data_IF_638620966822
#
_entry.id   IF_638620966822
#
_cell.length_a   1.000
_cell.length_b   1.000
_cell.length_c   1.000
_cell.angle_alpha   90.00
_cell.angle_beta   90.00
_cell.angle_gamma   90.00
#
_symmetry.space_group_name_H-M   'P 1'
#
loop_
_entity.id
_entity.type
_entity.pdbx_description
1 polymer ?
#
# COMPACT_ATOMS: atom_id res chain seq x y z
N UNK A 1 -17.55 4.10 -5.22
CA UNK A 1 -18.14 5.40 -4.32
C UNK A 1 -17.67 5.91 -3.21
N UNK A 2 -16.90 4.95 -2.53
CA UNK A 2 -15.98 5.74 -1.51
C UNK A 2 -14.88 6.88 -2.15
N UNK A 3 -14.39 6.28 -3.35
CA UNK A 3 -13.31 7.40 -4.20
C UNK A 3 -13.98 8.39 -4.38
N UNK A 4 -15.21 8.73 -5.24
CA UNK A 4 -16.22 9.12 -5.26
C UNK A 4 -16.65 10.84 -4.37
N UNK A 5 -16.86 9.97 -3.04
CA UNK A 5 -17.01 11.28 -1.92
C UNK A 5 -15.74 12.01 -1.46
N UNK A 6 -14.35 10.91 -1.83
CA UNK A 6 -13.64 11.42 -0.65
C UNK A 6 -12.76 12.30 -1.86
N UNK A 7 -12.85 12.53 -3.06
CA UNK A 7 -12.56 13.68 -3.88
C UNK A 7 -12.88 14.64 -3.76
N UNK A 8 -14.45 14.96 -3.12
CA UNK A 8 -14.37 16.31 -2.69
C UNK A 8 -14.22 16.78 -1.55
N UNK A 9 -13.72 15.64 -0.67
CA UNK A 9 -13.32 16.46 0.93
C UNK A 9 -12.04 16.65 0.61
N UNK A 10 -11.21 16.26 -0.46
CA UNK A 10 -9.75 16.32 -0.75
C UNK A 10 -9.28 18.05 -0.92
N UNK A 11 -10.14 18.19 -1.88
CA UNK A 11 -9.78 19.95 -1.72
C UNK A 11 -10.28 20.96 -0.85
N UNK A 12 -11.21 20.40 -0.20
CA UNK A 12 -11.40 21.27 1.13
C UNK A 12 -10.46 21.05 2.68
N UNK A 13 -9.59 19.91 2.67
CA UNK A 13 -8.60 19.64 3.19
C UNK A 13 -7.09 19.43 3.39
N UNK A 14 -6.58 20.28 2.29
CA UNK A 14 -5.36 20.75 1.44
C UNK A 14 -4.35 20.80 2.95
N UNK A 15 -3.40 20.30 3.05
CA UNK A 15 -2.25 20.00 4.04
C UNK A 15 -2.80 19.49 5.54
N UNK A 16 -3.75 18.78 5.21
CA UNK A 16 -4.33 17.83 7.14
C UNK A 16 -4.07 16.15 6.22
N UNK A 17 -3.27 15.43 7.06
CA UNK A 17 -3.08 14.01 7.09
C UNK A 17 -4.10 13.72 7.42
N UNK A 18 -5.12 12.31 6.93
CA UNK A 18 -6.37 11.59 7.82
C UNK A 18 -5.62 10.13 8.23
N UNK A 19 -6.32 9.75 9.18
CA UNK A 19 -5.48 8.23 9.10
C UNK A 19 -6.73 7.68 8.08
N UNK A 20 -5.42 6.93 7.58
CA UNK A 20 -5.60 5.48 7.07
C UNK A 20 -6.03 4.30 7.21
N UNK A 21 -6.62 3.13 7.27
CA UNK A 21 -6.83 1.94 7.64
C UNK A 21 -7.43 1.29 6.70
N UNK A 22 -7.22 -0.32 6.74
CA UNK A 22 -7.88 -1.16 6.43
C UNK A 22 -8.64 -1.55 7.26
N UNK A 23 -8.96 -2.11 8.24
CA UNK A 23 -9.66 -2.55 9.15
C UNK A 23 -9.39 -1.92 10.97
N UNK A 24 -10.18 -2.09 11.44
CA UNK A 24 -10.29 -1.57 12.61
C UNK A 24 -11.28 -2.27 13.73
N UNK A 25 -11.44 -1.89 15.30
CA UNK A 25 -12.47 -2.42 16.14
C UNK A 25 -14.07 -2.56 16.08
N UNK A 26 -14.42 -2.04 14.81
CA UNK A 26 -15.73 -1.34 14.62
C UNK A 26 -15.99 -2.32 13.09
N UNK A 27 -15.18 -2.63 12.67
CA UNK A 27 -15.57 -3.66 11.00
C UNK A 27 -14.53 -4.91 11.05
N UNK A 28 -15.12 -6.04 10.33
CA UNK A 28 -14.66 -7.33 10.29
C UNK A 28 -13.42 -6.89 9.70
N UNK A 29 -12.26 -7.99 10.13
CA UNK A 29 -10.79 -7.90 10.05
C UNK A 29 -10.61 -8.00 8.30
N UNK A 30 -9.78 -7.56 8.10
CA UNK A 30 -9.42 -7.61 6.52
C UNK A 30 -8.88 -8.85 6.01
N UNK A 31 -8.51 -9.79 6.59
CA UNK A 31 -8.29 -11.00 6.71
C UNK A 31 -9.90 -11.87 6.65
N UNK A 32 -10.24 -11.35 7.27
CA UNK A 32 -11.53 -12.22 7.01
C UNK A 32 -12.70 -11.89 5.75
N UNK A 33 -12.36 -10.63 4.96
CA UNK A 33 -13.37 -9.89 4.23
C UNK A 33 -12.70 -10.77 2.74
N UNK A 34 -11.39 -11.00 2.63
CA UNK A 34 -10.41 -11.43 1.38
C UNK A 34 -10.70 -12.59 1.58
N UNK A 35 -11.32 -13.51 0.05
CA UNK A 35 -11.21 -14.46 -0.55
C UNK A 35 -10.08 -14.82 -0.59
N UNK A 36 -8.95 -14.09 -1.31
CA UNK A 36 -7.80 -14.65 -1.74
C UNK A 36 -6.97 -13.95 -0.31
N UNK A 37 -6.01 -14.82 0.11
CA UNK A 37 -5.04 -14.07 1.29
C UNK A 37 -4.16 -13.30 0.53
N UNK A 38 -3.54 -13.92 -0.70
CA UNK A 38 -2.65 -13.03 -1.41
C UNK A 38 -2.54 -11.70 -1.81
N UNK A 39 -3.60 -10.99 -2.18
CA UNK A 39 -4.55 -10.13 -1.92
C UNK A 39 -3.82 -9.06 -0.45
N UNK A 40 -3.61 -9.89 0.77
CA UNK A 40 -3.65 -9.03 1.88
C UNK A 40 -2.49 -8.03 1.77
N UNK A 41 -1.32 -8.59 1.35
CA UNK A 41 0.05 -7.96 1.50
C UNK A 41 -0.21 -6.63 0.39
N UNK A 42 -0.72 -6.95 -0.55
CA UNK A 42 -1.18 -5.52 -1.47
C UNK A 42 -1.33 -4.89 -0.87
N UNK A 43 -2.74 -4.82 -0.57
CA UNK A 43 -3.94 -3.55 0.84
C UNK A 43 -3.36 -3.20 1.40
N UNK A 44 -1.91 -3.73 2.49
CA UNK A 44 -0.68 -2.81 3.30
C UNK A 44 0.18 -2.09 2.20
N UNK A 45 0.71 -2.73 1.05
CA UNK A 45 1.27 -1.64 0.27
C UNK A 45 0.52 -0.63 -0.39
N UNK A 46 -0.62 -1.04 -0.68
CA UNK A 46 -2.05 0.52 -1.26
C UNK A 46 -2.19 1.48 0.53
N UNK A 47 -2.23 0.93 1.76
CA UNK A 47 -2.26 1.86 2.44
C UNK A 47 -1.09 2.74 2.80
N UNK A 48 -0.13 1.73 2.86
CA UNK A 48 1.21 2.58 3.33
C UNK A 48 1.65 3.66 1.29
N UNK A 49 1.34 3.38 1.09
CA UNK A 49 1.40 4.15 -0.69
C UNK A 49 0.52 5.34 -0.95
N UNK A 50 -0.64 5.20 -1.01
CA UNK A 50 -1.19 6.37 -0.57
C UNK A 50 -1.45 7.53 0.39
N UNK A 51 -2.30 8.69 0.12
CA UNK A 51 -2.03 9.55 0.82
C UNK A 51 -2.36 9.74 1.83
N UNK A 52 -1.88 9.92 3.46
CA UNK A 52 -2.35 9.79 4.65
C UNK A 52 -1.56 9.20 5.97
N UNK A 53 -2.04 8.67 7.04
CA UNK A 53 -1.03 8.72 7.93
C UNK A 53 -1.59 7.16 8.29
N UNK A 54 -1.15 5.50 8.00
CA UNK A 54 -1.37 4.29 7.63
C UNK A 54 -1.09 4.06 9.31
N UNK A 55 -2.42 3.43 9.25
CA UNK A 55 -2.92 2.85 10.80
C UNK A 55 -3.34 1.28 10.73
N UNK A 56 -2.19 0.47 11.15
CA UNK A 56 -2.60 -0.67 11.42
C UNK A 56 -2.75 -1.13 12.68
N UNK A 57 -3.98 -1.63 12.82
CA UNK A 57 -5.33 -2.73 13.88
C UNK A 57 -4.40 -3.58 14.48
N UNK A 58 -4.26 -3.64 15.30
CA UNK A 58 -3.43 -4.54 16.17
C UNK A 58 -3.95 -6.00 15.87
N UNK A 59 -3.00 -7.07 16.04
CA UNK A 59 -3.32 -8.59 15.38
C UNK A 59 -3.21 -7.97 13.91
N UNK A 60 -3.71 -7.51 13.34
CA UNK A 60 -4.00 -7.46 11.75
C UNK A 60 -2.90 -7.51 11.41
N UNK A 61 -1.23 -7.25 11.64
CA UNK A 61 0.41 -6.94 11.29
C UNK A 61 0.38 -8.66 10.96
N UNK A 62 -0.14 -9.70 11.38
CA UNK A 62 0.10 -10.95 11.41
C UNK A 62 -1.20 -11.58 10.49
N UNK A 63 -2.23 -10.92 10.58
CA UNK A 63 -3.33 -11.68 9.44
C UNK A 63 -4.56 -11.98 10.48
N UNK A 64 -4.78 -11.34 11.71
CA UNK A 64 -5.57 -11.71 12.47
C UNK A 64 -7.16 -11.85 11.58
N UNK A 65 -7.80 -12.78 12.12
CA UNK A 65 -9.33 -12.61 11.61
C UNK A 65 -10.34 -12.11 12.82
N UNK A 66 -11.58 -11.44 12.42
CA UNK A 66 -12.76 -11.84 13.36
C UNK A 66 -13.80 -11.07 12.37
N UNK A 67 -15.07 -11.49 12.42
CA UNK A 67 -15.84 -10.80 11.74
C UNK A 67 -17.07 -10.14 12.90
N UNK A 68 -17.26 -8.89 12.38
CA UNK A 68 -18.66 -8.02 12.87
C UNK A 68 -19.72 -8.65 13.36
N UNK A 69 -20.06 -10.06 12.41
CA UNK A 69 -21.15 -10.52 12.86
C UNK A 69 -21.62 -11.67 13.70
N UNK A 70 -20.22 -11.93 14.47
CA UNK A 70 -19.70 -12.17 15.22
C UNK A 70 -19.45 -11.96 17.02
N UNK A 71 -20.01 -10.29 16.89
CA UNK A 71 -19.93 -9.45 18.03
C UNK A 71 -18.39 -8.60 18.47
N UNK A 72 -18.38 -8.22 19.68
CA UNK A 72 -17.07 -7.47 19.12
C UNK A 72 -15.93 -7.96 19.96
N UNK A 73 -16.31 -9.07 20.61
CA UNK A 73 -14.93 -10.34 20.97
C UNK A 73 -14.39 -10.39 19.86
N UNK A 74 -14.90 -10.89 18.91
CA UNK A 74 -14.17 -11.49 17.70
C UNK A 74 -13.59 -10.54 17.06
N UNK A 75 -13.63 -9.05 17.13
CA UNK A 75 -12.30 -7.87 16.35
C UNK A 75 -11.68 -7.68 17.60
N UNK A 76 -11.96 -7.96 18.57
CA UNK A 76 -11.06 -7.23 20.14
C UNK A 76 -10.35 -8.41 20.97
N UNK A 77 -9.82 -9.44 19.91
CA UNK A 77 -8.88 -10.49 20.42
C UNK A 77 -8.21 -10.43 21.17
N UNK A 78 -7.73 -10.71 22.31
CA UNK A 78 -6.65 -10.84 23.42
C UNK A 78 -5.47 -12.02 23.28
N UNK A 79 -4.08 -11.53 22.96
CA UNK A 79 -3.43 -11.80 22.88
C UNK A 79 -2.14 -12.17 23.32
N UNK A 80 -1.80 -13.36 24.29
CA UNK A 80 -0.63 -13.34 25.31
C UNK A 80 0.50 -13.08 24.94
N UNK A 81 0.82 -13.42 23.54
CA UNK A 81 2.27 -12.78 22.95
C UNK A 81 2.05 -12.28 21.54
N UNK A 82 2.82 -11.28 20.74
CA UNK A 82 2.65 -11.12 19.43
C UNK A 82 2.99 -12.13 18.56
N UNK A 83 2.63 -11.81 17.68
CA UNK A 83 3.06 -13.06 16.37
C UNK A 83 4.29 -12.67 15.37
N UNK A 84 4.70 -12.90 15.04
CA UNK A 84 5.46 -12.57 14.00
C UNK A 84 5.70 -13.14 12.79
N UNK A 85 5.26 -12.89 11.65
CA UNK A 85 5.33 -13.56 10.63
C UNK A 85 5.52 -12.76 9.01
N UNK A 86 5.49 -13.27 7.81
CA UNK A 86 5.93 -12.88 6.71
C UNK A 86 5.73 -11.55 6.66
N UNK A 87 4.04 -11.45 7.19
CA UNK A 87 2.96 -10.27 7.10
C UNK A 87 3.50 -9.04 7.45
N UNK A 88 3.71 -9.49 8.92
CA UNK A 88 4.43 -8.39 9.86
C UNK A 88 5.88 -8.25 9.36
N UNK A 89 6.39 -8.98 8.82
CA UNK A 89 7.72 -8.32 8.05
C UNK A 89 7.60 -7.57 6.73
N UNK A 90 7.03 -7.81 6.01
CA UNK A 90 6.07 -6.84 4.74
C UNK A 90 5.66 -5.50 5.46
N UNK A 91 4.42 -5.72 6.45
CA UNK A 91 4.28 -4.07 6.89
C UNK A 91 5.49 -3.48 7.56
N UNK A 92 6.43 -3.75 8.12
CA UNK A 92 7.69 -3.68 8.89
C UNK A 92 8.42 -2.78 7.75
N UNK A 93 8.63 -3.48 6.62
CA UNK A 93 9.43 -2.72 5.55
C UNK A 93 8.79 -1.47 4.73
N UNK A 94 7.42 -1.84 4.61
CA UNK A 94 6.37 -0.64 4.47
C UNK A 94 6.66 0.36 5.41
N UNK A 95 6.32 0.12 6.51
CA UNK A 95 6.82 1.39 7.52
C UNK A 95 7.93 1.94 7.40
N UNK A 96 9.07 1.21 7.05
CA UNK A 96 10.23 1.78 6.83
C UNK A 96 10.56 2.46 5.74
N UNK A 97 9.94 2.30 4.84
CA UNK A 97 10.33 3.15 3.66
C UNK A 97 9.01 4.59 3.42
N UNK A 98 8.14 4.12 3.63
CA UNK A 98 7.27 5.48 4.24
C UNK A 98 7.91 6.38 5.40
N UNK A 99 8.33 6.01 6.42
CA UNK A 99 9.37 6.72 7.43
C UNK A 99 11.00 7.39 6.69
N UNK A 100 11.03 6.87 6.12
CA UNK A 100 11.95 7.89 5.07
C UNK A 100 12.00 8.23 3.82
N UNK A 101 10.56 8.33 3.29
CA UNK A 101 10.26 9.22 2.24
C UNK A 101 9.31 10.03 2.27
N UNK A 102 9.56 11.42 1.83
CA UNK A 102 9.49 12.57 2.18
C UNK A 102 8.04 12.54 0.95
N UNK A 103 8.58 11.79 -0.17
CA UNK A 103 7.25 12.05 -1.09
C UNK A 103 6.25 10.69 -0.74
N UNK A 104 6.25 9.64 -0.12
CA UNK A 104 5.57 8.67 0.72
C UNK A 104 4.70 9.92 1.89
N UNK A 105 4.84 10.67 2.36
CA UNK A 105 4.70 11.29 3.76
C UNK A 105 3.40 12.48 3.21
N UNK A 106 4.63 13.60 2.30
CA UNK A 106 3.95 14.91 2.14
C UNK A 106 3.59 15.09 0.68
N UNK A 107 4.14 13.91 -0.16
CA UNK A 107 4.18 14.17 -2.10
C UNK A 107 2.73 14.24 -2.30
N UNK A 108 2.49 14.73 -3.49
CA UNK A 108 0.98 15.12 -3.92
C UNK A 108 0.88 13.38 -4.71
N UNK A 109 -0.21 13.13 -5.43
CA UNK A 109 -0.65 11.74 -5.87
C UNK A 109 -0.83 12.07 -7.23
N UNK A 110 -0.87 11.05 -8.21
CA UNK A 110 -1.16 11.23 -9.42
C UNK A 110 -1.18 9.24 -9.71
N UNK A 111 -2.32 9.23 -10.41
CA UNK A 111 -2.06 7.75 -11.20
C UNK A 111 -1.37 8.13 -12.42
N UNK A 112 -0.76 6.74 -12.66
CA UNK A 112 -0.04 6.55 -13.89
C UNK A 112 -0.53 5.75 -14.56
N UNK A 113 -0.42 4.27 -14.37
CA UNK A 113 -1.53 3.30 -14.86
C UNK A 113 -2.76 2.73 -13.97
N UNK A 114 -3.55 2.35 -14.74
CA UNK A 114 -4.80 1.52 -13.88
C UNK A 114 -5.56 1.01 -14.71
N UNK A 115 -5.44 -0.36 -14.53
CA UNK A 115 -6.26 -1.65 -14.94
C UNK A 115 -7.14 -2.54 -14.06
N UNK A 116 -7.80 -3.39 -14.28
CA UNK A 116 -8.45 -3.90 -13.77
C UNK A 116 -7.87 -5.14 -12.42
N UNK A 117 -6.72 -5.23 -12.33
CA UNK A 117 -5.84 -5.85 -11.73
C UNK A 117 -4.31 -5.01 -11.13
N UNK A 118 -4.06 -4.16 -12.16
CA UNK A 118 -2.67 -3.64 -12.04
C UNK A 118 -3.04 -1.96 -11.70
N UNK A 119 -2.05 -1.47 -10.78
CA UNK A 119 -2.21 0.29 -10.42
C UNK A 119 -0.64 0.42 -10.25
N UNK A 120 -0.24 1.64 -11.03
CA UNK A 120 0.86 2.36 -10.48
C UNK A 120 0.44 3.62 -10.33
N UNK A 121 0.87 4.27 -9.87
CA UNK A 121 0.76 5.61 -8.94
C UNK A 121 1.80 6.28 -8.78
N UNK A 122 1.93 7.60 -8.66
CA UNK A 122 2.92 8.27 -8.34
C UNK A 122 2.76 9.30 -7.28
N UNK A 123 3.68 9.36 -6.63
CA UNK A 123 3.86 10.21 -5.47
C UNK A 123 4.74 11.27 -5.26
N UNK A 124 4.98 12.49 -5.17
CA UNK A 124 6.07 13.49 -5.74
C UNK A 124 6.09 14.37 -4.43
N UNK A 125 7.04 14.50 -4.02
CA UNK A 125 7.27 16.36 -3.32
C UNK A 125 8.05 16.72 -4.17
N UNK A 126 8.61 17.95 -3.30
CA UNK A 126 9.93 18.98 -4.31
C UNK A 126 10.97 18.39 -3.97
N UNK A 127 11.50 17.17 -3.61
CA UNK A 127 12.52 16.64 -3.51
C UNK A 127 12.78 15.04 -3.95
N UNK A 128 11.60 14.62 -4.10
CA UNK A 128 11.74 12.79 -3.94
C UNK A 128 10.42 12.72 -4.81
N UNK A 129 10.40 11.83 -5.71
CA UNK A 129 9.61 11.12 -6.50
C UNK A 129 9.38 9.57 -6.12
N UNK A 130 8.54 8.57 -5.98
CA UNK A 130 8.34 7.43 -5.49
C UNK A 130 6.61 6.96 -6.42
N UNK A 131 7.23 5.91 -7.50
CA UNK A 131 6.32 5.40 -7.88
C UNK A 131 5.97 4.03 -6.97
N UNK A 132 4.62 3.92 -6.73
CA UNK A 132 4.21 2.95 -6.32
C UNK A 132 3.31 1.96 -7.24
N UNK A 133 3.78 0.55 -7.50
CA UNK A 133 3.45 -0.22 -8.50
C UNK A 133 2.82 -1.49 -7.47
N UNK A 134 1.71 -1.93 -8.33
CA UNK A 134 0.77 -3.36 -7.12
C UNK A 134 0.07 -3.96 -8.33
N UNK A 135 0.77 -5.18 -8.40
CA UNK A 135 -0.05 -6.03 -9.32
C UNK A 135 -1.22 -7.26 -8.53
N UNK A 136 -2.46 -7.27 -8.39
CA UNK A 136 -3.07 -8.17 -7.71
C UNK A 136 -3.81 -9.27 -8.64
N UNK A 137 -3.27 -9.45 -9.58
CA UNK A 137 -3.40 -10.53 -10.50
C UNK A 137 -1.99 -11.69 -10.20
N UNK A 138 -2.94 -13.26 -10.74
CA UNK A 138 -2.71 -14.37 -10.36
C UNK A 138 -0.87 -14.78 -11.40
N UNK A 139 -1.44 -13.33 -12.70
CA UNK A 139 -0.64 -13.71 -13.69
C UNK A 139 0.66 -12.45 -13.58
N UNK A 140 1.83 -12.55 -14.50
CA UNK A 140 2.83 -11.63 -14.74
C UNK A 140 2.52 -10.43 -15.68
N UNK A 141 2.53 -9.08 -14.76
CA UNK A 141 1.84 -8.17 -15.49
C UNK A 141 3.48 -6.95 -16.31
N UNK A 142 3.62 -6.58 -17.96
CA UNK A 142 4.66 -6.06 -18.08
C UNK A 142 3.90 -4.46 -18.35
N UNK A 143 4.23 -3.89 -17.35
CA UNK A 143 3.62 -2.21 -17.64
C UNK A 143 4.65 -1.04 -18.37
N UNK A 144 3.81 -0.65 -19.10
CA UNK A 144 4.60 0.35 -20.62
C UNK A 144 4.45 1.95 -19.79
N UNK A 145 4.88 2.54 -19.67
CA UNK A 145 4.67 4.06 -19.44
C UNK A 145 6.43 4.61 -19.29
N UNK A 146 5.93 5.84 -19.38
CA UNK A 146 7.05 7.06 -19.58
C UNK A 146 7.36 7.27 -18.02
N UNK A 147 8.32 6.48 -17.00
CA UNK A 147 8.73 7.19 -15.68
C UNK A 147 9.70 8.45 -15.60
N UNK A 148 9.45 8.98 -16.61
CA UNK A 148 10.73 10.28 -16.77
C UNK A 148 12.12 10.04 -16.56
N UNK A 149 12.45 9.05 -16.23
CA UNK A 149 14.02 8.39 -16.01
C UNK A 149 14.40 7.15 -16.31
N UNK A 150 15.43 6.73 -16.14
CA UNK A 150 16.16 5.13 -16.81
C UNK A 150 15.71 4.08 -15.90
N UNK A 151 16.22 5.03 -14.48
CA UNK A 151 16.25 4.15 -13.23
C UNK A 151 15.61 4.06 -11.95
N UNK A 152 15.53 3.40 -10.96
CA UNK A 152 15.02 3.63 -9.68
C UNK A 152 15.84 2.71 -8.89
N UNK A 153 15.53 3.03 -7.62
CA UNK A 153 16.17 2.17 -6.12
C UNK A 153 14.48 1.46 -5.27
N UNK A 154 13.92 0.55 -5.32
CA UNK A 154 13.42 -0.11 -4.99
C UNK A 154 13.36 -0.14 -3.30
N UNK A 155 12.46 0.74 -2.81
CA UNK A 155 12.40 1.08 -1.44
C UNK A 155 12.47 -0.31 -0.20
N UNK A 156 11.80 -1.01 -0.93
CA UNK A 156 11.08 -2.60 -0.48
C UNK A 156 12.21 -3.26 -0.10
N UNK A 157 13.30 -3.81 -1.24
CA UNK A 157 14.11 -4.48 -1.42
C UNK A 157 15.49 -4.23 -1.45
N UNK A 158 15.90 -2.65 -1.85
CA UNK A 158 16.94 -2.13 -2.06
C UNK A 158 17.67 -2.45 -3.41
N UNK A 159 16.69 -2.81 -4.61
CA UNK A 159 16.93 -3.56 -5.81
C UNK A 159 16.95 -2.64 -6.57
N UNK A 160 18.25 -1.93 -7.55
CA UNK A 160 17.50 -1.29 -9.11
C UNK A 160 16.30 -1.44 -9.55
N UNK A 161 16.07 -0.96 -9.94
CA UNK A 161 15.08 -0.96 -11.20
C UNK A 161 15.29 -0.43 -12.37
N UNK A 162 15.15 -0.91 -13.60
CA UNK A 162 14.88 -0.39 -15.09
C UNK A 162 14.25 -0.01 -15.30
N UNK A 163 13.38 0.91 -16.28
CA UNK A 163 12.25 1.04 -16.79
C UNK A 163 12.30 1.00 -18.41
N UNK A 164 13.69 0.44 -19.01
CA UNK A 164 13.75 0.08 -20.08
C UNK A 164 13.48 -0.96 -21.06
N UNK A 165 12.18 -1.05 -21.77
CA UNK A 165 11.95 -2.37 -21.88
C UNK A 165 10.37 -2.73 -21.32
N UNK A 166 9.85 -1.87 -19.80
CA UNK A 166 8.78 -1.71 -19.42
C UNK A 166 9.30 -2.86 -17.98
N UNK A 167 8.28 -2.61 -17.08
CA UNK A 167 8.68 -2.54 -16.09
C UNK A 167 7.45 -4.23 -15.61
N UNK A 168 8.55 -5.25 -15.33
CA UNK A 168 7.44 -6.68 -15.05
C UNK A 168 7.16 -6.50 -13.40
N UNK A 169 5.96 -6.57 -13.58
CA UNK A 169 5.08 -6.90 -12.10
C UNK A 169 4.97 -8.96 -11.98
N UNK A 170 5.70 -8.86 -11.19
CA UNK A 170 5.12 -10.70 -10.92
C UNK A 170 3.95 -10.63 -10.30
N UNK A 171 3.31 -11.75 -10.19
CA UNK A 171 1.67 -11.97 -9.70
C UNK A 171 2.01 -11.52 -8.13
N UNK A 172 0.81 -11.20 -7.57
CA UNK A 172 0.68 -10.47 -6.52
C UNK A 172 1.78 -9.78 -5.70
N UNK A 173 2.38 -9.10 -6.69
CA UNK A 173 3.25 -8.12 -6.08
C UNK A 173 2.70 -6.78 -6.05
N UNK A 174 3.99 -6.26 -5.13
CA UNK A 174 4.17 -4.48 -4.71
C UNK A 174 5.64 -3.94 -5.28
N UNK A 175 5.82 -3.12 -5.64
CA UNK A 175 6.96 -2.06 -5.74
C UNK A 175 6.90 -0.62 -5.53
N UNK A 176 8.12 -0.14 -4.83
CA UNK A 176 7.96 1.56 -4.52
C UNK A 176 9.53 1.79 -5.01
N UNK A 177 8.95 2.25 -6.19
CA UNK A 177 10.68 2.77 -6.88
C UNK A 177 11.16 3.95 -6.79
N UNK A 178 12.27 4.50 -5.47
CA UNK A 178 12.14 5.99 -5.60
C UNK A 178 13.11 6.30 -6.87
N UNK A 179 13.26 7.14 -7.65
CA UNK A 179 13.91 7.77 -8.83
C UNK A 179 15.02 8.25 -8.10
N UNK A 180 16.22 8.28 -9.29
CA UNK A 180 17.18 8.74 -8.76
C UNK A 180 17.28 10.33 -9.62
N UNK A 181 17.56 11.06 -8.65
CA UNK A 181 18.05 12.90 -9.53
C UNK A 181 19.07 13.30 -10.65
#
# INVERSE_FOLDING_TARGET
CLLSRGLGDVYKRQGKHFLSFVDNHDVTRVASILTNKNHLPLIYALAFGMPGIPCVYYGSEWGAEGRKEEGDPSLRLSYEKPEWNELTDWISKLAEAKKHSEALNYGGFRSVVLTNHQCIFERRSEHERVLVAINASDQPYTAHFDAGCGTAQDLITGQPHDFGGGSELPPYSAAFWKMEH
#
